data_IF_543206348300
#
_entry.id   IF_543206348300
#
_cell.length_a   1.000
_cell.length_b   1.000
_cell.length_c   1.000
_cell.angle_alpha   90.00
_cell.angle_beta   90.00
_cell.angle_gamma   90.00
#
_symmetry.space_group_name_H-M   'P 1'
#
loop_
_entity.id
_entity.type
_entity.pdbx_description
1 polymer ?
#
# COMPACT_ATOMS: atom_id res chain seq x y z
N UNK A 1 -4.10 -13.81 -20.13
CA UNK A 1 -2.29 -12.70 -20.37
C UNK A 1 -1.52 -13.65 -19.61
N UNK A 2 -0.84 -14.19 -20.69
CA UNK A 2 -0.42 -15.21 -20.62
C UNK A 2 1.28 -14.93 -20.16
N UNK A 3 2.25 -14.15 -19.85
CA UNK A 3 3.58 -13.99 -19.78
C UNK A 3 3.73 -14.06 -18.32
N UNK A 4 4.55 -14.42 -17.71
CA UNK A 4 4.84 -14.97 -16.43
C UNK A 4 6.01 -13.65 -15.89
N UNK A 5 6.56 -12.80 -17.08
CA UNK A 5 7.30 -11.47 -17.25
C UNK A 5 6.27 -10.47 -16.37
N UNK A 6 5.21 -10.07 -17.71
CA UNK A 6 4.06 -8.99 -16.82
C UNK A 6 3.82 -9.44 -15.63
N UNK A 7 2.84 -10.46 -15.60
CA UNK A 7 3.20 -10.58 -13.77
C UNK A 7 4.00 -10.50 -13.00
N UNK A 8 5.13 -10.74 -13.13
CA UNK A 8 6.22 -10.27 -11.97
C UNK A 8 6.16 -8.74 -11.97
N UNK A 9 6.71 -8.11 -13.39
CA UNK A 9 6.51 -6.46 -13.76
C UNK A 9 5.50 -6.09 -12.68
N UNK A 10 3.92 -6.17 -12.53
CA UNK A 10 3.29 -5.77 -12.03
C UNK A 10 3.27 -6.09 -10.25
N UNK A 11 3.76 -7.33 -10.36
CA UNK A 11 3.86 -7.63 -9.28
C UNK A 11 4.83 -6.93 -8.24
N UNK A 12 5.81 -6.80 -8.60
CA UNK A 12 7.00 -5.98 -8.21
C UNK A 12 6.80 -4.39 -8.23
N UNK A 13 6.15 -3.63 -9.01
CA UNK A 13 5.58 -2.64 -9.13
C UNK A 13 5.11 -1.75 -7.97
N UNK A 14 3.70 -2.99 -7.99
CA UNK A 14 2.71 -2.75 -6.64
C UNK A 14 3.28 -2.93 -5.45
N UNK A 15 4.18 -4.13 -5.47
CA UNK A 15 5.36 -3.68 -3.81
C UNK A 15 5.78 -2.36 -3.58
N UNK A 16 6.94 -1.82 -4.69
CA UNK A 16 7.25 -0.72 -4.95
C UNK A 16 6.36 0.47 -4.35
N UNK A 17 5.66 0.35 -5.11
CA UNK A 17 4.57 1.53 -4.90
C UNK A 17 3.84 1.56 -3.35
N UNK A 18 3.49 0.32 -2.62
CA UNK A 18 3.15 -0.06 -1.80
C UNK A 18 4.55 0.65 -0.40
N UNK A 19 5.30 0.17 -1.12
CA UNK A 19 7.05 0.48 -0.32
C UNK A 19 6.92 2.12 -0.08
N UNK A 20 6.50 2.93 -1.48
CA UNK A 20 6.74 4.11 -1.16
C UNK A 20 5.90 4.85 -0.25
N UNK A 21 4.48 4.70 -0.44
CA UNK A 21 3.37 5.42 0.20
C UNK A 21 3.65 4.69 1.71
N UNK A 22 4.31 3.59 2.08
CA UNK A 22 4.95 3.81 3.35
C UNK A 22 5.93 4.93 3.46
N UNK A 23 7.02 4.70 2.77
CA UNK A 23 8.14 5.36 3.30
C UNK A 23 7.60 7.02 2.84
N UNK A 24 6.62 7.72 2.64
CA UNK A 24 6.36 8.85 2.75
C UNK A 24 5.32 9.21 3.93
N UNK A 25 4.66 8.01 4.69
CA UNK A 25 3.64 7.74 5.92
C UNK A 25 4.47 8.26 6.70
N UNK A 26 5.86 8.05 7.23
CA UNK A 26 7.22 7.69 7.78
C UNK A 26 7.99 9.01 7.56
N UNK A 27 8.12 9.75 6.89
CA UNK A 27 8.29 11.08 6.50
C UNK A 27 7.48 11.99 6.89
N UNK A 28 6.40 11.82 6.62
CA UNK A 28 5.50 12.81 6.90
C UNK A 28 4.90 12.59 8.81
N UNK A 29 5.06 11.46 9.16
CA UNK A 29 5.31 11.29 10.77
C UNK A 29 6.45 12.14 11.44
N UNK A 30 7.44 12.27 10.59
CA UNK A 30 8.99 12.64 11.11
C UNK A 30 9.10 14.20 11.21
N UNK A 31 8.52 14.15 9.79
CA UNK A 31 8.29 15.67 9.48
C UNK A 31 7.86 16.70 10.01
N UNK A 32 6.28 16.22 10.82
CA UNK A 32 5.61 17.34 11.34
C UNK A 32 5.58 17.78 12.83
N UNK A 33 5.67 16.87 13.55
CA UNK A 33 5.46 17.44 14.72
C UNK A 33 6.62 17.93 15.69
N UNK A 34 7.26 17.33 16.03
CA UNK A 34 8.40 17.53 16.75
C UNK A 34 9.16 19.03 16.44
N UNK A 35 9.46 18.71 15.09
CA UNK A 35 10.47 19.86 14.16
C UNK A 35 9.70 21.29 14.00
N UNK A 36 8.29 21.36 14.20
CA UNK A 36 7.55 22.34 13.66
C UNK A 36 7.22 22.69 15.20
N UNK A 37 6.83 22.17 16.38
CA UNK A 37 6.55 22.51 17.30
C UNK A 37 7.85 23.07 17.71
N UNK A 38 9.01 22.42 17.91
CA UNK A 38 10.30 22.69 18.70
C UNK A 38 10.07 24.40 17.93
N UNK A 39 10.08 24.73 16.57
CA UNK A 39 10.46 25.85 15.86
C UNK A 39 9.49 26.89 15.93
N UNK A 40 8.08 26.71 16.59
CA UNK A 40 6.91 27.76 16.35
C UNK A 40 7.33 28.50 17.25
N UNK A 41 8.10 28.13 19.07
CA UNK A 41 8.20 29.54 19.94
C UNK A 41 9.07 30.63 19.44
N UNK A 42 10.19 29.83 18.43
CA UNK A 42 11.32 31.00 17.55
C UNK A 42 10.95 31.63 16.27
N UNK A 43 10.17 31.03 15.25
CA UNK A 43 10.00 31.36 14.42
C UNK A 43 8.20 31.81 13.74
N UNK A 44 8.00 32.93 13.05
CA UNK A 44 6.61 33.49 12.93
C UNK A 44 6.14 32.40 11.83
N UNK A 45 7.02 32.07 10.91
CA UNK A 45 7.14 30.96 9.55
C UNK A 45 6.67 29.78 10.60
N UNK A 46 7.82 29.21 11.56
CA UNK A 46 7.18 27.73 11.62
C UNK A 46 5.68 27.70 12.34
N UNK A 47 5.27 28.80 12.75
CA UNK A 47 3.75 28.63 13.18
C UNK A 47 2.94 29.35 12.57
N UNK A 48 3.42 29.16 10.72
CA UNK A 48 2.27 29.36 9.61
C UNK A 48 2.20 28.10 9.39
N UNK A 49 3.63 27.57 9.10
CA UNK A 49 3.39 25.94 8.10
C UNK A 49 2.94 25.51 9.69
N UNK A 50 2.93 25.29 10.86
CA UNK A 50 2.11 24.68 11.99
C UNK A 50 0.03 24.56 11.36
N UNK A 51 -0.25 26.04 11.27
CA UNK A 51 -1.01 26.05 11.04
C UNK A 51 -1.46 25.36 9.45
N UNK A 52 -0.70 25.66 8.48
CA UNK A 52 -1.18 24.95 7.60
C UNK A 52 -0.46 23.07 7.70
N UNK A 53 -0.31 22.93 8.07
CA UNK A 53 -0.28 21.56 8.96
C UNK A 53 -1.51 20.52 8.19
N UNK A 54 -2.77 21.26 7.63
CA UNK A 54 -4.01 20.46 6.24
C UNK A 54 -3.14 19.50 5.71
N UNK A 55 -2.05 20.09 4.87
CA UNK A 55 -1.73 20.13 3.56
C UNK A 55 -0.80 18.60 3.58
N UNK A 56 -0.30 18.92 4.90
CA UNK A 56 0.40 17.85 5.29
C UNK A 56 -0.97 16.40 5.81
N UNK A 57 -1.83 16.95 6.47
CA UNK A 57 -3.22 15.77 6.56
C UNK A 57 -3.64 15.09 5.04
N UNK A 58 -3.87 16.23 4.48
CA UNK A 58 -4.08 15.46 3.18
C UNK A 58 -2.91 14.69 2.53
N UNK A 59 -1.42 14.93 2.34
CA UNK A 59 -0.76 14.05 2.14
C UNK A 59 -1.00 12.51 2.35
N UNK A 60 -0.95 13.00 4.05
CA UNK A 60 -1.67 11.71 4.96
C UNK A 60 -2.46 10.80 4.17
N UNK A 61 -3.52 11.14 4.57
CA UNK A 61 -4.70 10.82 3.40
C UNK A 61 -4.61 10.30 2.48
N UNK A 62 -4.03 10.73 1.06
CA UNK A 62 -3.54 10.45 0.32
C UNK A 62 -2.60 8.90 0.23
N UNK A 63 -1.99 9.00 1.23
CA UNK A 63 -0.77 7.71 1.45
C UNK A 63 -1.30 6.51 1.61
N UNK A 64 -2.63 6.79 2.89
CA UNK A 64 -3.53 5.71 2.72
C UNK A 64 -4.47 5.01 2.07
N UNK A 65 -4.90 6.40 1.44
CA UNK A 65 -5.97 5.94 -0.11
C UNK A 65 -4.72 4.88 -0.68
N UNK A 66 -3.37 5.19 -1.24
CA UNK A 66 -2.67 4.66 -2.18
C UNK A 66 -2.36 3.23 -1.41
N UNK A 67 -2.22 3.14 -0.10
CA UNK A 67 -1.84 1.72 0.30
C UNK A 67 -3.16 0.87 0.13
N UNK A 68 -4.26 1.37 0.27
CA UNK A 68 -5.50 0.84 -0.06
C UNK A 68 -5.82 0.11 -1.35
N UNK A 69 -5.64 1.29 -2.48
CA UNK A 69 -5.63 0.79 -3.97
C UNK A 69 -4.44 -0.31 -3.67
N UNK A 70 -2.97 0.31 -3.65
CA UNK A 70 -1.87 -0.52 -4.02
C UNK A 70 -2.49 -2.24 -3.40
N UNK A 71 -3.16 -2.32 -2.11
CA UNK A 71 -3.56 -4.05 -1.69
C UNK A 71 -4.53 -4.02 -2.00
N UNK A 72 -5.98 -3.58 -2.96
CA UNK A 72 -6.85 -4.21 -3.33
C UNK A 72 -6.30 -4.48 -4.88
N UNK A 73 -5.13 -4.25 -5.55
CA UNK A 73 -5.08 -4.07 -6.73
C UNK A 73 -3.84 -5.76 -6.49
N UNK A 74 -3.08 -5.31 -5.64
CA UNK A 74 -2.04 -7.06 -5.27
C UNK A 74 -3.33 -7.82 -5.05
N UNK A 75 -4.16 -8.06 -4.55
CA UNK A 75 -5.18 -8.67 -3.83
C UNK A 75 -5.95 -9.19 -5.23
N UNK A 76 -6.50 -8.41 -6.15
CA UNK A 76 -6.94 -8.51 -7.71
C UNK A 76 -5.83 -9.52 -8.75
N UNK A 77 -4.60 -9.11 -8.80
CA UNK A 77 -3.96 -9.70 -9.26
C UNK A 77 -3.17 -11.04 -8.45
N UNK A 78 -3.26 -11.37 -7.46
CA UNK A 78 -2.66 -12.74 -6.72
C UNK A 78 -4.20 -13.50 -6.35
N UNK A 79 -5.45 -13.35 -6.76
CA UNK A 79 -6.46 -14.12 -6.98
C UNK A 79 -6.27 -15.38 -8.25
N UNK A 80 -6.18 -14.64 -9.27
CA UNK A 80 -5.87 -15.49 -10.42
C UNK A 80 -4.41 -16.42 -10.06
N UNK A 81 -3.45 -16.15 -9.54
CA UNK A 81 -2.32 -16.70 -9.40
C UNK A 81 -2.59 -17.85 -8.41
N UNK A 82 -3.16 -17.43 -7.14
CA UNK A 82 -3.37 -18.15 -6.01
C UNK A 82 -4.51 -19.42 -6.48
N UNK A 83 -5.72 -18.66 -7.11
CA UNK A 83 -6.14 -20.01 -7.93
C UNK A 83 -5.54 -21.09 -8.74
N UNK A 84 -4.74 -20.74 -9.62
CA UNK A 84 -3.81 -21.14 -10.80
C UNK A 84 -2.63 -22.37 -9.41
N UNK A 85 -2.18 -21.50 -8.98
CA UNK A 85 -1.16 -22.80 -7.85
C UNK A 85 -2.10 -23.56 -6.46
N UNK A 86 -2.96 -23.06 -6.26
CA UNK A 86 -3.99 -23.76 -5.46
C UNK A 86 -4.59 -25.58 -6.52
N UNK A 87 -5.26 -25.18 -7.49
CA UNK A 87 -5.85 -26.25 -8.24
C UNK A 87 -5.35 -27.11 -8.36
N UNK A 88 -4.07 -27.53 -7.89
CA UNK A 88 -3.28 -29.11 -8.49
C UNK A 88 -2.69 -29.34 -6.42
N UNK A 89 -3.40 -28.65 -6.04
CA UNK A 89 -2.62 -29.04 -4.58
C UNK A 89 -4.04 -29.69 -3.62
N UNK A 90 -5.05 -28.84 -4.55
CA UNK A 90 -7.04 -29.22 -3.94
C UNK A 90 -7.00 -30.37 -4.43
N UNK A 91 -6.61 -30.64 -6.15
CA UNK A 91 -6.72 -31.80 -6.49
C UNK A 91 -5.90 -33.16 -6.04
N UNK A 92 -4.99 -32.67 -5.59
CA UNK A 92 -4.17 -33.84 -4.75
C UNK A 92 -4.61 -34.38 -2.94
N UNK A 93 -5.59 -33.49 -2.91
CA UNK A 93 -6.12 -33.38 -1.62
C UNK A 93 -7.29 -34.01 -1.18
N UNK A 94 -7.97 -33.97 -2.23
CA UNK A 94 -9.28 -34.79 -2.51
C UNK A 94 -10.43 -34.01 -2.11
N UNK A 95 -10.26 -32.69 -2.20
CA UNK A 95 -10.88 -31.72 -1.26
C UNK A 95 -12.25 -30.56 -2.33
N UNK A 96 -13.64 -30.57 -1.89
CA UNK A 96 -14.18 -30.67 -2.89
C UNK A 96 -13.80 -29.03 -3.47
N UNK A 97 -14.80 -28.43 -4.77
CA UNK A 97 -14.49 -27.52 -5.84
C UNK A 97 -14.88 -26.19 -5.02
N UNK A 98 -15.56 -25.89 -4.10
CA UNK A 98 -16.09 -24.57 -3.63
C UNK A 98 -14.80 -24.02 -2.74
N UNK A 99 -14.06 -24.53 -2.14
CA UNK A 99 -12.51 -24.31 -1.38
C UNK A 99 -11.92 -23.67 -2.02
N UNK A 100 -11.70 -24.03 -3.44
CA UNK A 100 -11.14 -23.20 -4.28
C UNK A 100 -11.48 -21.83 -4.78
N UNK A 101 -12.78 -21.73 -4.60
CA UNK A 101 -13.80 -20.63 -5.24
C UNK A 101 -13.73 -19.33 -4.02
N UNK A 102 -13.57 -19.80 -3.07
CA UNK A 102 -13.72 -19.20 -2.06
C UNK A 102 -12.15 -18.43 -1.21
N UNK A 103 -11.09 -19.11 -1.87
CA UNK A 103 -9.53 -18.91 -2.09
C UNK A 103 -9.38 -18.08 -3.26
N UNK A 104 -10.04 -17.42 -4.28
CA UNK A 104 -10.43 -16.71 -5.22
C UNK A 104 -10.71 -15.79 -5.40
#
# INVERSE_FOLDING_TARGET
>A
MNSPWIFLLVTTGLIAASAFFVAVEFALIAARRSRLEDAAPHSRAARAALRSASELSVLLAGSQLGITVCTLALGAVTKPAVHHWLTPAFRLWGAPPWLADLAG
#
